data_IF_381265667389
#
_entry.id   IF_381265667389
#
_cell.length_a   1.000
_cell.length_b   1.000
_cell.length_c   1.000
_cell.angle_alpha   90.00
_cell.angle_beta   90.00
_cell.angle_gamma   90.00
#
_symmetry.space_group_name_H-M   'P 1'
#
loop_
_entity.id
_entity.type
_entity.pdbx_description
1 polymer ?
#
# COMPACT_ATOMS: atom_id res chain seq x y z
N UNK A 1 -5.50 -23.32 12.65
CA UNK A 1 -4.12 -23.75 11.91
C UNK A 1 -3.24 -22.78 13.33
N UNK A 2 -3.05 -22.30 14.57
CA UNK A 2 -2.45 -22.40 15.43
C UNK A 2 -1.85 -23.60 15.82
N UNK A 3 -1.94 -24.43 15.66
CA UNK A 3 -1.50 -25.67 16.24
C UNK A 3 -0.91 -26.85 15.18
N UNK A 4 -1.18 -26.53 13.51
CA UNK A 4 -0.23 -27.07 12.86
C UNK A 4 0.68 -26.60 12.51
N UNK A 5 2.18 -27.62 12.27
CA UNK A 5 3.49 -26.47 12.09
C UNK A 5 3.44 -26.60 10.67
N UNK A 6 4.09 -25.50 10.23
CA UNK A 6 4.46 -25.27 8.27
C UNK A 6 5.43 -24.58 8.31
N UNK A 7 6.99 -25.85 8.52
CA UNK A 7 8.07 -25.61 8.51
C UNK A 7 8.87 -24.76 7.65
N UNK A 8 8.12 -25.39 6.06
CA UNK A 8 8.72 -25.06 4.55
C UNK A 8 7.41 -23.54 4.01
N UNK A 9 6.63 -23.35 5.18
CA UNK A 9 5.63 -22.24 4.11
C UNK A 9 6.73 -20.50 4.14
N UNK A 10 6.60 -20.54 3.04
CA UNK A 10 7.55 -19.13 2.46
C UNK A 10 6.45 -17.75 2.75
N UNK A 11 5.25 -18.08 2.40
CA UNK A 11 4.32 -16.95 1.51
C UNK A 11 2.57 -17.51 3.00
N UNK A 12 2.59 -16.41 3.51
CA UNK A 12 1.22 -16.03 4.21
C UNK A 12 0.53 -15.15 3.50
N UNK A 13 -0.52 -15.44 3.22
CA UNK A 13 -1.52 -13.91 2.72
C UNK A 13 -3.04 -14.47 3.36
N UNK A 14 -3.62 -12.98 3.96
CA UNK A 14 -4.70 -13.34 5.20
C UNK A 14 -5.67 -11.71 4.32
N UNK A 15 -6.95 -12.31 4.01
CA UNK A 15 -7.46 -11.33 2.81
C UNK A 15 -9.06 -11.31 3.48
N UNK A 16 -9.73 -10.41 3.44
CA UNK A 16 -11.10 -10.58 3.25
C UNK A 16 -11.38 -9.09 4.01
N UNK A 17 -12.10 -9.54 5.76
CA UNK A 17 -12.15 -8.14 6.64
C UNK A 17 -12.15 -9.11 8.12
N UNK A 18 -11.71 -7.90 8.99
CA UNK A 18 -11.30 -7.95 10.00
C UNK A 18 -13.05 -8.65 11.27
N UNK A 19 -13.08 -9.36 12.04
CA UNK A 19 -13.86 -9.86 12.43
C UNK A 19 -14.55 -8.75 13.29
N UNK A 20 -16.09 -8.24 13.68
CA UNK A 20 -16.55 -7.53 14.27
C UNK A 20 -16.28 -7.41 16.12
N UNK A 21 -15.95 -8.59 15.75
CA UNK A 21 -15.04 -8.93 17.52
C UNK A 21 -13.80 -8.82 17.90
N UNK A 22 -13.30 -7.65 16.96
CA UNK A 22 -11.86 -8.06 16.37
C UNK A 22 -11.07 -7.26 17.77
N UNK A 23 -11.72 -6.73 18.65
CA UNK A 23 -11.20 -5.77 19.70
C UNK A 23 -9.91 -7.29 20.83
N UNK A 24 -10.88 -8.43 20.55
CA UNK A 24 -9.64 -9.38 20.86
C UNK A 24 -8.52 -10.31 19.49
N UNK A 25 -8.95 -10.25 18.67
CA UNK A 25 -8.10 -10.54 17.20
C UNK A 25 -6.65 -10.59 17.61
N UNK A 26 -5.85 -11.57 18.21
CA UNK A 26 -4.89 -11.03 19.34
C UNK A 26 -3.46 -11.16 18.48
N UNK A 27 -3.06 -10.37 18.29
CA UNK A 27 -1.72 -10.61 18.31
C UNK A 27 -0.97 -11.90 18.78
N UNK A 28 -1.55 -12.48 19.68
CA UNK A 28 -1.70 -13.64 20.26
C UNK A 28 -1.26 -14.35 19.10
N UNK A 29 -2.24 -14.79 18.34
CA UNK A 29 -2.63 -16.23 17.35
C UNK A 29 -1.53 -15.73 16.24
N UNK A 30 -1.55 -14.45 15.86
CA UNK A 30 -0.74 -13.98 14.53
C UNK A 30 0.91 -14.61 15.10
N UNK A 31 1.48 -14.40 16.62
CA UNK A 31 2.37 -14.53 17.05
C UNK A 31 2.81 -15.96 17.22
N UNK A 32 1.18 -17.03 17.69
CA UNK A 32 1.52 -17.92 17.68
C UNK A 32 1.60 -19.23 16.27
N UNK A 33 1.39 -17.88 15.51
CA UNK A 33 1.28 -18.95 13.70
C UNK A 33 2.58 -18.61 13.24
N UNK A 34 3.39 -17.61 13.33
CA UNK A 34 4.95 -16.91 13.26
C UNK A 34 5.77 -18.07 13.35
N UNK A 35 5.55 -18.40 14.64
CA UNK A 35 6.46 -19.42 15.23
C UNK A 35 6.47 -20.44 14.74
N UNK A 36 5.50 -21.05 14.35
CA UNK A 36 4.97 -22.62 13.48
C UNK A 36 5.55 -22.20 11.46
N UNK A 37 6.28 -20.94 11.38
CA UNK A 37 6.21 -20.70 10.36
C UNK A 37 8.00 -20.18 10.26
N UNK A 38 8.76 -20.66 10.73
CA UNK A 38 10.24 -20.30 10.69
C UNK A 38 10.55 -20.17 9.27
N UNK A 39 10.50 -20.53 8.05
CA UNK A 39 10.79 -20.21 6.99
C UNK A 39 9.57 -19.25 6.08
N UNK A 40 9.17 -18.36 7.29
CA UNK A 40 8.02 -17.15 5.97
C UNK A 40 9.09 -15.90 5.44
N UNK A 41 8.83 -15.96 4.04
CA UNK A 41 9.32 -15.01 3.38
C UNK A 41 8.55 -13.62 3.28
N UNK A 42 7.46 -13.41 3.06
CA UNK A 42 6.44 -13.08 2.42
C UNK A 42 5.13 -12.68 3.46
N UNK A 43 4.49 -12.16 4.22
CA UNK A 43 3.48 -11.45 4.40
C UNK A 43 2.81 -10.69 4.09
N UNK A 44 1.42 -10.83 3.98
CA UNK A 44 0.40 -10.38 3.28
C UNK A 44 -1.27 -10.20 4.07
N UNK A 45 -1.30 -8.94 4.95
CA UNK A 45 -2.43 -9.00 5.70
C UNK A 45 -3.09 -8.12 5.02
N UNK A 46 -3.90 -8.06 4.27
CA UNK A 46 -4.91 -7.26 4.02
C UNK A 46 -6.75 -7.30 3.84
N UNK A 47 -6.94 -7.28 5.21
CA UNK A 47 -8.30 -7.41 5.84
C UNK A 47 -9.33 -5.70 6.03
N UNK A 48 -10.09 -5.47 6.00
CA UNK A 48 -10.83 -4.24 5.33
C UNK A 48 -11.52 -4.24 6.95
N UNK A 49 -11.89 -3.33 7.25
CA UNK A 49 -12.13 -2.47 8.83
C UNK A 49 -13.71 -2.06 8.56
N UNK A 50 -14.31 -2.62 8.96
CA UNK A 50 -15.84 -2.05 9.15
C UNK A 50 -15.65 -1.12 10.37
N UNK A 51 -16.99 -0.67 10.12
CA UNK A 51 -17.33 0.50 11.16
C UNK A 51 -17.49 0.18 12.52
N UNK A 52 -17.54 -0.75 12.69
CA UNK A 52 -17.63 -1.54 14.75
C UNK A 52 -16.37 -1.69 14.60
N UNK A 53 -15.21 -2.12 14.15
CA UNK A 53 -13.82 -2.66 14.74
C UNK A 53 -13.12 -0.87 14.86
N UNK A 54 -13.42 -1.37 16.05
CA UNK A 54 -12.11 -0.21 16.42
C UNK A 54 -11.10 -0.26 16.31
N UNK A 55 -10.47 -1.42 16.22
CA UNK A 55 -8.13 -1.60 16.43
C UNK A 55 -7.96 -1.78 14.76
N UNK A 56 -7.30 -1.49 14.41
CA UNK A 56 -5.93 -1.45 13.73
C UNK A 56 -5.29 -2.65 13.40
N UNK A 57 -4.82 -2.83 12.54
CA UNK A 57 -3.95 -4.22 12.17
C UNK A 57 -2.55 -4.30 12.98
N UNK A 58 -2.51 -5.49 14.35
CA UNK A 58 -1.49 -5.71 14.98
C UNK A 58 -0.84 -6.73 15.49
N UNK A 59 0.37 -6.82 14.77
CA UNK A 59 1.45 -8.16 14.78
C UNK A 59 1.47 -8.58 15.65
N UNK A 60 2.77 -8.38 16.50
CA UNK A 60 3.25 -8.07 17.26
C UNK A 60 2.40 -7.77 18.99
N UNK A 61 1.42 -7.01 19.03
CA UNK A 61 1.11 -6.37 20.32
C UNK A 61 2.27 -5.88 21.24
N UNK A 62 1.88 -5.91 22.54
CA UNK A 62 2.94 -5.69 23.14
C UNK A 62 4.04 -6.78 23.67
N UNK A 63 3.80 -7.72 23.22
CA UNK A 63 4.79 -9.05 23.86
C UNK A 63 6.10 -9.46 23.33
N UNK A 64 7.22 -9.63 23.21
CA UNK A 64 8.70 -9.62 22.54
C UNK A 64 8.42 -10.94 22.25
N UNK A 65 8.00 -12.26 22.25
CA UNK A 65 8.27 -13.89 21.88
C UNK A 65 8.57 -14.13 20.29
N UNK A 66 8.38 -13.45 19.46
CA UNK A 66 8.14 -13.96 18.33
C UNK A 66 8.91 -13.52 17.17
N UNK A 67 10.34 -12.60 18.05
CA UNK A 67 11.24 -11.87 17.31
C UNK A 67 11.68 -12.46 16.18
N UNK A 68 12.18 -13.89 16.13
CA UNK A 68 13.37 -14.53 15.26
C UNK A 68 12.93 -14.84 14.02
N UNK A 69 11.39 -15.67 14.18
CA UNK A 69 10.92 -16.05 12.73
C UNK A 69 10.55 -14.97 11.98
N UNK A 70 10.09 -13.28 12.32
CA UNK A 70 9.79 -12.58 11.50
C UNK A 70 11.38 -11.56 11.09
N UNK A 71 12.33 -11.89 11.36
CA UNK A 71 13.54 -11.31 10.77
C UNK A 71 13.89 -11.70 9.61
N UNK A 72 13.43 -12.60 9.46
CA UNK A 72 13.72 -13.75 7.90
C UNK A 72 12.66 -13.28 6.76
N UNK A 73 11.46 -12.23 7.51
CA UNK A 73 10.82 -11.44 6.28
C UNK A 73 11.42 -10.66 5.27
N UNK A 74 11.57 -11.08 3.66
CA UNK A 74 12.02 -10.07 2.53
C UNK A 74 10.75 -9.23 1.75
N UNK A 75 9.17 -9.74 2.55
CA UNK A 75 8.25 -8.68 2.03
C UNK A 75 7.08 -8.75 2.84
N UNK A 76 6.90 -7.48 3.57
CA UNK A 76 5.57 -7.32 4.28
C UNK A 76 4.41 -6.60 3.53
N UNK A 77 3.38 -6.85 3.76
CA UNK A 77 2.27 -5.81 2.82
C UNK A 77 1.09 -6.01 4.31
N UNK A 78 0.89 -5.09 4.99
CA UNK A 78 -0.08 -4.65 5.67
C UNK A 78 -1.27 -4.04 5.44
N UNK A 79 -2.53 -3.99 5.94
CA UNK A 79 -3.84 -3.18 5.62
C UNK A 79 -3.55 -2.06 7.10
N UNK A 80 -4.24 -1.24 7.26
CA UNK A 80 -4.60 -0.31 8.17
C UNK A 80 -3.28 -0.56 9.71
N UNK A 81 -2.44 -0.54 9.63
CA UNK A 81 -0.70 -1.18 10.72
C UNK A 81 -1.33 -0.38 11.76
N UNK A 82 -1.04 -0.66 13.21
CA UNK A 82 -1.65 -0.29 14.02
C UNK A 82 -0.12 0.93 14.55
N UNK A 83 0.01 2.20 14.24
CA UNK A 83 1.26 2.97 14.75
C UNK A 83 2.01 2.54 15.77
N UNK A 84 1.68 2.04 16.91
CA UNK A 84 2.57 1.71 18.03
C UNK A 84 2.86 0.43 18.02
N UNK A 85 2.30 -0.46 16.83
CA UNK A 85 3.30 -1.86 16.66
C UNK A 85 4.53 -2.25 17.12
N UNK A 86 4.89 -3.25 17.82
CA UNK A 86 6.39 -3.61 18.33
C UNK A 86 7.18 -4.66 16.37
N UNK A 87 6.15 -4.81 15.85
CA UNK A 87 6.49 -5.20 15.10
C UNK A 87 7.26 -4.10 13.79
N UNK A 88 7.15 -2.76 13.98
CA UNK A 88 8.15 -1.97 13.51
C UNK A 88 9.43 -1.58 14.20
N UNK A 89 9.38 -2.05 15.15
CA UNK A 89 11.19 -2.01 16.01
C UNK A 89 12.16 -3.02 16.17
N UNK A 90 11.35 -4.18 15.60
CA UNK A 90 12.46 -5.44 15.18
C UNK A 90 13.57 -4.97 14.01
N UNK A 91 14.34 -5.60 14.09
CA UNK A 91 15.45 -5.44 12.93
C UNK A 91 14.78 -6.30 11.81
N UNK A 92 15.06 -5.69 10.39
CA UNK A 92 14.43 -6.62 9.10
C UNK A 92 15.40 -6.64 8.47
N UNK A 93 16.79 -7.28 8.31
CA UNK A 93 18.06 -7.52 7.66
C UNK A 93 18.11 -7.98 6.26
N UNK A 94 16.58 -8.32 5.98
CA UNK A 94 16.56 -9.20 4.78
C UNK A 94 15.13 -8.30 3.70
N UNK A 95 14.92 -7.22 4.36
CA UNK A 95 13.16 -6.98 3.90
C UNK A 95 13.51 -5.91 2.98
N UNK A 96 13.40 -5.84 2.13
CA UNK A 96 13.06 -5.71 0.55
C UNK A 96 12.03 -4.43 -0.22
N UNK A 97 10.72 -5.12 1.08
CA UNK A 97 9.78 -4.54 0.31
C UNK A 97 9.07 -4.69 1.17
N UNK A 98 7.98 -3.51 1.88
CA UNK A 98 7.36 -2.90 2.96
C UNK A 98 6.20 -2.03 1.49
N UNK A 99 4.94 -2.54 2.50
CA UNK A 99 3.89 -1.68 2.07
C UNK A 99 2.94 -1.36 3.27
N UNK A 100 2.89 -0.53 3.54
CA UNK A 100 1.88 0.29 4.38
C UNK A 100 1.06 0.78 3.89
N UNK A 101 -0.42 0.12 4.30
CA UNK A 101 -1.13 0.66 2.67
C UNK A 101 -2.90 0.42 3.22
N UNK A 102 -3.41 0.36 2.73
CA UNK A 102 -5.32 0.84 2.89
C UNK A 102 -5.77 -0.83 2.28
N UNK A 103 -7.13 -0.93 2.62
CA UNK A 103 -7.81 -2.42 2.03
C UNK A 103 -9.46 -1.87 2.37
N UNK A 104 -10.07 -1.96 1.32
CA UNK A 104 -10.30 -1.26 -0.01
C UNK A 104 -9.36 -0.04 0.17
N UNK A 105 -9.07 0.48 -1.44
CA UNK A 105 -8.82 1.99 -1.02
C UNK A 105 -9.27 2.76 -0.70
N UNK A 106 -8.79 4.20 -0.09
CA UNK A 106 -9.60 4.74 0.93
C UNK A 106 -10.26 5.61 -0.30
N UNK A 107 -9.70 5.90 -1.43
CA UNK A 107 -10.76 6.71 -2.56
C UNK A 107 -11.71 5.61 -3.25
N UNK A 108 -11.88 4.62 -3.19
CA UNK A 108 -12.85 3.46 -3.33
C UNK A 108 -14.03 4.06 -2.35
N UNK A 109 -13.62 4.21 -0.83
CA UNK A 109 -14.24 3.96 -0.12
C UNK A 109 -15.07 5.45 0.15
N UNK A 110 -14.76 6.30 0.08
CA UNK A 110 -14.52 7.88 0.16
C UNK A 110 -15.81 7.96 -1.78
N UNK A 111 -15.43 7.35 -2.94
CA UNK A 111 -16.14 7.34 -3.48
C UNK A 111 -17.54 6.97 -3.90
N UNK A 112 -18.01 5.41 -3.17
CA UNK A 112 -18.55 4.76 -3.26
C UNK A 112 -19.51 4.40 -1.79
N UNK A 113 -20.85 5.07 -2.09
CA UNK A 113 -21.56 4.66 -1.20
C UNK A 113 -21.78 3.31 -0.29
N UNK A 114 -21.73 2.58 -1.33
CA UNK A 114 -21.69 1.19 -0.45
C UNK A 114 -20.51 1.14 0.39
N UNK A 115 -19.25 1.01 -0.02
CA UNK A 115 -18.10 1.03 0.54
C UNK A 115 -18.23 1.90 2.11
N UNK A 116 -18.00 3.53 1.73
CA UNK A 116 -18.88 4.56 2.95
C UNK A 116 -19.47 3.46 4.09
N UNK A 117 -20.58 2.95 3.74
CA UNK A 117 -21.57 2.37 4.86
C UNK A 117 -20.62 1.07 5.76
N UNK A 118 -20.26 0.88 4.59
CA UNK A 118 -19.75 -0.57 5.57
C UNK A 118 -18.40 -0.67 5.92
N UNK A 119 -17.66 0.10 5.28
CA UNK A 119 -15.93 0.09 5.95
C UNK A 119 -15.66 1.49 6.47
N UNK A 120 -14.09 1.95 7.28
CA UNK A 120 -13.84 2.43 7.55
C UNK A 120 -12.10 2.48 6.84
N UNK A 121 -11.89 3.37 6.57
CA UNK A 121 -10.27 3.57 6.32
C UNK A 121 -9.81 4.68 7.17
N UNK A 122 -9.11 3.55 8.52
CA UNK A 122 -8.40 4.65 9.72
C UNK A 122 -6.91 4.72 9.00
N UNK A 123 -6.46 5.46 7.99
CA UNK A 123 -5.40 5.92 7.78
C UNK A 123 -4.60 6.38 8.32
N UNK A 124 -3.31 6.24 8.16
CA UNK A 124 -2.05 6.76 8.90
C UNK A 124 -2.21 8.39 9.06
N UNK A 125 -2.04 9.02 10.07
CA UNK A 125 -1.91 10.63 9.65
C UNK A 125 0.66 10.41 9.45
N UNK A 126 0.80 11.42 8.81
CA UNK A 126 1.95 11.74 8.37
C UNK A 126 3.00 11.80 9.70
N UNK A 127 2.14 11.90 10.90
CA UNK A 127 3.05 12.30 12.28
C UNK A 127 3.21 10.19 12.47
N UNK A 128 2.05 9.45 12.43
CA UNK A 128 1.89 8.30 12.52
C UNK A 128 2.94 7.62 11.52
N UNK A 129 2.83 7.66 10.76
CA UNK A 129 3.71 7.04 9.26
C UNK A 129 5.50 7.87 9.74
N UNK A 130 5.42 8.76 10.10
CA UNK A 130 6.29 8.84 10.16
C UNK A 130 7.42 8.26 11.58
N UNK A 131 6.60 7.91 12.05
CA UNK A 131 6.88 7.30 14.21
C UNK A 131 7.24 6.01 13.59
N UNK A 132 6.52 5.28 12.80
CA UNK A 132 6.75 3.85 12.49
C UNK A 132 7.93 3.74 11.19
N UNK A 133 7.96 4.88 10.51
CA UNK A 133 9.84 4.80 9.46
C UNK A 133 10.83 4.79 10.53
N UNK A 134 10.70 5.63 11.50
CA UNK A 134 12.18 5.98 12.77
C UNK A 134 12.47 4.74 13.38
N UNK A 135 11.26 4.09 13.63
CA UNK A 135 11.67 2.82 14.24
C UNK A 135 12.09 1.49 13.57
N UNK A 136 11.63 1.37 12.13
CA UNK A 136 11.83 0.23 10.83
C UNK A 136 13.34 0.40 10.90
N UNK A 137 13.80 -0.57 11.09
CA UNK A 137 15.05 -1.46 11.06
C UNK A 137 15.29 -2.38 9.58
N UNK A 138 15.61 -1.34 8.16
CA UNK A 138 15.47 -2.24 7.03
C UNK A 138 16.76 -1.51 6.01
N UNK A 139 17.98 -2.25 6.18
CA UNK A 139 18.60 -1.40 5.62
C UNK A 139 18.79 -1.76 3.99
N UNK A 140 18.05 -2.98 3.56
CA UNK A 140 18.11 -3.23 2.50
C UNK A 140 17.13 -3.24 1.62
N UNK A 141 15.96 -2.15 2.29
CA UNK A 141 14.36 -1.91 1.99
C UNK A 141 14.84 -1.23 -0.02
N UNK A 142 14.03 -1.88 -0.69
CA UNK A 142 14.17 -1.18 -2.36
C UNK A 142 13.23 -0.78 -2.86
N UNK A 143 11.65 -1.24 -1.99
CA UNK A 143 10.48 -0.98 -2.77
C UNK A 143 9.62 -0.74 -1.14
N UNK A 144 8.70 1.11 -1.01
CA UNK A 144 8.24 1.08 -0.42
C UNK A 144 6.78 1.42 -0.66
N UNK A 145 5.48 1.17 -0.38
CA UNK A 145 4.43 1.58 -0.43
C UNK A 145 3.57 2.00 1.03
N UNK A 146 3.24 3.31 0.74
CA UNK A 146 2.85 4.37 1.83
C UNK A 146 1.50 5.02 1.49
N UNK A 147 0.37 5.15 2.75
CA UNK A 147 -0.63 5.48 2.50
C UNK A 147 -0.83 6.12 4.03
N UNK A 148 -0.86 7.66 3.73
CA UNK A 148 -1.02 8.02 4.85
C UNK A 148 -2.07 10.00 4.31
N UNK A 149 -2.51 10.37 5.68
CA UNK A 149 -3.46 11.71 5.78
C UNK A 149 -1.98 12.77 6.08
N UNK A 150 -1.90 13.98 5.22
CA UNK A 150 -0.33 14.87 5.68
C UNK A 150 -1.33 15.03 6.66
N UNK A 151 -0.30 15.65 7.62
CA UNK A 151 -0.57 15.98 8.54
C UNK A 151 0.86 17.45 8.79
N UNK A 152 1.08 18.40 10.39
CA UNK A 152 2.23 18.51 10.12
C UNK A 152 3.70 18.21 10.16
N UNK A 153 3.73 16.83 10.16
CA UNK A 153 4.99 16.09 10.18
C UNK A 153 4.77 15.70 8.56
N UNK A 154 4.22 16.15 7.30
CA UNK A 154 4.47 15.47 6.43
C UNK A 154 5.62 15.95 5.86
N UNK A 155 6.02 17.36 5.52
CA UNK A 155 7.57 17.43 4.77
C UNK A 155 9.31 16.49 5.70
N UNK A 156 8.71 16.14 7.26
CA UNK A 156 9.43 15.91 7.59
C UNK A 156 9.68 13.92 7.49
N UNK A 157 8.09 13.59 7.05
CA UNK A 157 8.24 12.02 6.59
C UNK A 157 8.77 12.02 5.29
N UNK A 158 8.35 13.14 4.25
CA UNK A 158 9.08 13.00 2.88
C UNK A 158 10.29 12.81 2.77
N UNK A 159 11.15 13.74 3.56
CA UNK A 159 12.47 14.40 3.92
C UNK A 159 13.14 13.06 4.17
N UNK A 160 12.35 12.24 5.89
CA UNK A 160 12.69 11.33 6.47
C UNK A 160 12.95 9.78 5.24
N UNK A 161 11.62 9.77 4.27
CA UNK A 161 12.09 8.64 3.30
C UNK A 161 13.07 8.52 2.17
N UNK A 162 13.49 10.14 1.47
CA UNK A 162 14.52 9.96 0.61
C UNK A 162 16.10 10.15 1.22
N UNK A 163 16.10 10.01 2.97
CA UNK A 163 17.57 10.07 3.50
C UNK A 163 17.60 8.70 3.77
N UNK A 164 16.61 7.74 4.18
CA UNK A 164 16.74 6.71 5.40
C UNK A 164 16.75 5.62 4.89
N UNK A 165 16.35 5.44 3.75
CA UNK A 165 16.50 4.36 2.72
C UNK A 165 17.47 4.35 1.87
N UNK A 166 19.17 3.91 1.60
CA UNK A 166 19.92 4.01 0.33
C UNK A 166 19.86 3.40 -0.41
N UNK A 167 19.00 2.41 -0.06
CA UNK A 167 18.56 1.37 -1.37
C UNK A 167 17.49 1.26 -1.93
N UNK A 168 16.23 2.32 -1.31
CA UNK A 168 15.31 2.48 -2.02
C UNK A 168 14.81 2.96 -3.49
N UNK A 169 14.27 1.66 -4.45
CA UNK A 169 14.17 2.27 -5.97
C UNK A 169 13.10 2.38 -6.01
N UNK A 170 12.09 2.00 -5.63
CA UNK A 170 10.72 1.68 -6.19
C UNK A 170 9.70 2.51 -4.76
N UNK A 171 9.05 4.12 -4.70
CA UNK A 171 8.65 4.68 -4.04
C UNK A 171 6.73 4.75 -4.42
N UNK A 172 5.99 4.27 -3.85
CA UNK A 172 4.49 4.42 -4.26
C UNK A 172 4.14 5.33 -2.98
N UNK A 173 3.56 6.76 -3.22
CA UNK A 173 2.84 7.28 -2.07
C UNK A 173 1.21 7.24 -2.19
N UNK A 174 0.23 7.05 -1.64
CA UNK A 174 -1.06 7.77 -1.63
C UNK A 174 -1.04 8.85 -0.17
N UNK A 175 -0.83 10.38 -0.34
CA UNK A 175 -0.74 11.36 -0.01
C UNK A 175 -2.07 11.57 0.13
N UNK A 176 -2.87 11.72 1.09
CA UNK A 176 -4.33 12.46 1.33
C UNK A 176 -4.39 13.60 2.15
N UNK A 177 -4.62 15.05 1.84
CA UNK A 177 -5.26 15.96 2.13
C UNK A 177 -5.40 16.37 3.59
N UNK A 178 -4.83 17.12 4.55
CA UNK A 178 -5.14 17.33 5.55
C UNK A 178 -6.41 18.02 5.79
N UNK A 179 -6.91 18.93 4.31
CA UNK A 179 -8.01 19.28 4.58
C UNK A 179 -8.60 19.50 3.01
N UNK A 180 -9.95 19.65 2.87
CA UNK A 180 -10.61 20.13 1.56
C UNK A 180 -9.91 20.88 0.66
N UNK A 181 -9.62 21.95 1.17
CA UNK A 181 -9.14 23.49 0.91
C UNK A 181 -7.56 23.47 0.29
N UNK A 182 -6.72 22.18 0.88
CA UNK A 182 -5.26 21.84 1.13
C UNK A 182 -4.56 22.33 -0.37
N UNK A 183 -4.34 22.90 -1.49
CA UNK A 183 -3.68 22.92 -2.82
C UNK A 183 -2.26 22.14 -2.09
N UNK A 184 -1.87 21.01 -2.92
CA UNK A 184 -0.65 20.61 -2.94
C UNK A 184 0.29 20.93 -3.53
N UNK A 185 1.26 21.30 -3.01
CA UNK A 185 2.56 21.68 -3.68
C UNK A 185 3.41 20.47 -4.17
N UNK A 186 3.25 19.58 -5.21
CA UNK A 186 3.90 18.78 -5.76
C UNK A 186 4.88 18.81 -6.43
N UNK A 187 5.24 20.25 -7.02
CA UNK A 187 6.82 20.78 -7.01
C UNK A 187 7.74 20.46 -6.01
N UNK A 188 7.44 21.28 -4.56
CA UNK A 188 7.83 21.04 -3.40
C UNK A 188 8.30 19.22 -2.81
N UNK A 189 7.29 18.71 -3.02
CA UNK A 189 7.27 16.81 -2.47
C UNK A 189 8.04 16.53 -3.33
N UNK A 190 8.07 16.50 -5.04
CA UNK A 190 8.68 16.38 -5.77
C UNK A 190 10.86 16.37 -5.15
N UNK A 191 11.05 17.48 -5.41
CA UNK A 191 12.29 17.95 -4.52
C UNK A 191 13.00 17.67 -3.82
N UNK A 192 11.56 17.41 -2.49
CA UNK A 192 12.12 16.88 -1.10
C UNK A 192 12.72 15.47 -1.80
N UNK A 193 11.90 14.34 -2.28
CA UNK A 193 12.39 13.51 -2.64
C UNK A 193 13.52 12.90 -3.79
N UNK A 194 13.67 14.32 -4.49
CA UNK A 194 14.86 14.34 -5.48
C UNK A 194 16.14 13.87 -4.84
N UNK A 195 16.44 13.66 -3.19
CA UNK A 195 17.54 13.85 -2.10
C UNK A 195 16.97 12.14 -2.60
N UNK A 196 16.39 10.94 -2.84
CA UNK A 196 16.31 9.60 -2.65
C UNK A 196 17.14 8.99 -4.27
N UNK A 197 18.83 9.09 -4.35
CA UNK A 197 19.39 9.36 -5.26
C UNK A 197 19.44 7.84 -6.09
N UNK A 198 19.12 6.27 -5.39
CA UNK A 198 18.47 5.28 -5.93
C UNK A 198 17.48 4.71 -6.40
N UNK A 199 16.47 5.87 -6.36
CA UNK A 199 14.88 6.23 -6.69
C UNK A 199 15.06 5.72 -8.40
N UNK A 200 14.49 4.58 -8.64
CA UNK A 200 14.33 3.83 -10.36
C UNK A 200 12.94 4.81 -10.47
N UNK A 201 12.08 4.22 -9.74
CA UNK A 201 10.24 4.55 -10.20
C UNK A 201 9.98 5.54 -8.81
N UNK A 202 8.65 6.65 -9.17
CA UNK A 202 7.86 6.89 -8.14
C UNK A 202 6.30 7.02 -8.46
N UNK A 203 5.55 6.35 -8.09
CA UNK A 203 4.05 6.31 -7.71
C UNK A 203 3.30 7.45 -6.95
N UNK A 204 2.67 7.93 -7.48
CA UNK A 204 2.14 9.42 -6.71
C UNK A 204 0.28 9.30 -6.80
N UNK A 205 0.26 9.02 -5.97
CA UNK A 205 -1.37 9.68 -5.40
C UNK A 205 -1.79 10.67 -4.33
N UNK A 206 -1.77 11.97 -5.14
CA UNK A 206 -1.70 13.01 -3.85
C UNK A 206 -3.07 13.68 -4.24
N UNK A 207 -3.96 13.16 -4.12
CA UNK A 207 -5.18 13.66 -3.80
C UNK A 207 -5.36 15.55 -4.00
N UNK A 208 -5.24 15.81 -5.12
CA UNK A 208 -4.96 16.97 -5.62
C UNK A 208 -6.31 17.38 -5.76
N UNK A 209 -6.31 19.17 -5.46
CA UNK A 209 -7.57 19.49 -5.37
C UNK A 209 -8.21 19.70 -7.13
N UNK A 210 -9.57 19.44 -7.27
CA UNK A 210 -10.28 19.38 -8.35
C UNK A 210 -9.77 18.18 -9.30
N UNK A 211 -9.36 16.97 -8.56
CA UNK A 211 -9.74 15.84 -8.92
C UNK A 211 -10.93 15.18 -8.75
N UNK A 212 -11.74 14.99 -10.13
CA UNK A 212 -12.91 14.35 -10.06
C UNK A 212 -13.46 13.01 -9.29
N UNK A 213 -12.56 12.95 -8.95
CA UNK A 213 -12.69 11.08 -7.99
C UNK A 213 -12.84 10.07 -9.15
N UNK A 214 -13.21 8.86 -8.56
CA UNK A 214 -13.59 7.77 -9.78
C UNK A 214 -14.33 8.00 -10.21
N UNK A 215 -14.86 7.96 -11.60
CA UNK A 215 -15.82 8.33 -12.43
C UNK A 215 -17.16 6.90 -11.66
N UNK A 216 -17.87 7.52 -11.46
CA UNK A 216 -19.14 7.33 -11.23
C UNK A 216 -20.43 7.26 -11.64
N UNK A 217 -20.98 6.42 -12.70
CA UNK A 217 -21.77 6.53 -13.64
C UNK A 217 -23.41 7.46 -12.90
N UNK A 218 -23.60 7.65 -11.67
CA UNK A 218 -24.12 7.63 -11.24
C UNK A 218 -23.96 9.37 -10.76
N UNK A 219 -22.62 9.89 -11.08
CA UNK A 219 -22.25 11.17 -10.65
C UNK A 219 -22.08 11.91 -12.55
N UNK A 220 -22.95 12.07 -12.77
CA UNK A 220 -22.63 12.63 -14.04
C UNK A 220 -21.32 13.90 -14.59
N UNK A 221 -20.34 12.95 -14.06
CA UNK A 221 -19.38 14.03 -14.32
C UNK A 221 -18.26 14.37 -16.21
N UNK A 222 -18.72 15.33 -16.65
CA UNK A 222 -18.93 15.73 -18.03
C UNK A 222 -17.28 15.04 -18.44
N UNK A 223 -17.44 14.61 -19.63
CA UNK A 223 -16.87 14.08 -20.76
C UNK A 223 -15.46 15.21 -20.70
N UNK A 224 -15.85 16.45 -20.55
CA UNK A 224 -14.63 17.88 -20.77
C UNK A 224 -14.40 17.93 -19.39
N UNK A 225 -14.92 18.16 -18.43
CA UNK A 225 -14.34 17.79 -16.91
C UNK A 225 -12.99 16.57 -17.33
N UNK A 226 -13.26 15.54 -17.48
CA UNK A 226 -12.42 14.39 -17.41
C UNK A 226 -11.04 14.77 -18.07
N UNK A 227 -11.24 15.79 -19.33
CA UNK A 227 -10.39 15.91 -20.22
C UNK A 227 -9.84 16.64 -19.72
N UNK A 228 -10.08 17.61 -19.51
CA UNK A 228 -9.69 18.87 -18.79
C UNK A 228 -8.40 18.21 -17.91
N UNK A 229 -9.40 17.76 -16.63
CA UNK A 229 -8.23 16.84 -15.45
C UNK A 229 -7.25 15.95 -16.18
N UNK A 230 -7.59 14.95 -17.32
CA UNK A 230 -6.06 14.66 -17.79
C UNK A 230 -5.08 15.01 -18.66
N UNK A 231 -5.48 16.94 -19.09
CA UNK A 231 -4.84 17.41 -19.52
C UNK A 231 -4.15 18.09 -18.37
N UNK A 232 -4.40 18.30 -16.66
CA UNK A 232 -3.66 19.28 -15.78
C UNK A 232 -3.05 17.76 -15.36
N UNK A 233 -3.25 17.04 -14.90
CA UNK A 233 -2.46 16.02 -14.46
C UNK A 233 -1.30 15.35 -15.09
N UNK A 234 -1.46 15.67 -16.61
CA UNK A 234 -0.40 15.58 -17.32
C UNK A 234 0.88 16.89 -17.28
N UNK A 235 0.54 17.74 -16.84
CA UNK A 235 0.89 18.71 -16.97
C UNK A 235 1.91 18.76 -15.33
N UNK A 236 0.92 18.42 -14.23
CA UNK A 236 1.93 17.54 -13.00
C UNK A 236 2.75 17.16 -13.13
N UNK A 237 2.23 15.47 -14.00
CA UNK A 237 3.46 14.73 -14.38
C UNK A 237 5.04 15.22 -14.88
N UNK A 238 4.90 16.57 -15.68
CA UNK A 238 6.07 16.44 -15.67
C UNK A 238 6.46 17.65 -15.52
N UNK A 239 5.73 18.26 -14.79
CA UNK A 239 6.68 19.02 -13.80
C UNK A 239 7.32 18.02 -12.39
N UNK A 240 6.82 17.59 -12.40
CA UNK A 240 7.21 16.26 -10.77
C UNK A 240 8.77 15.75 -12.08
N UNK A 241 8.45 15.05 -12.57
CA UNK A 241 9.53 14.81 -13.27
C UNK A 241 10.90 15.18 -13.46
N UNK A 242 10.51 16.91 -13.82
CA UNK A 242 11.29 18.04 -14.07
C UNK A 242 11.80 18.26 -12.72
N UNK A 243 11.39 18.31 -11.67
CA UNK A 243 11.67 18.76 -10.46
C UNK A 243 12.76 17.70 -9.75
N UNK A 244 12.56 16.58 -10.33
CA UNK A 244 13.49 15.16 -9.68
C UNK A 244 14.78 14.78 -10.71
N UNK A 245 15.30 16.08 -11.48
CA UNK A 245 16.03 16.06 -12.67
C UNK A 245 17.49 15.67 -11.51
N UNK A 246 17.91 16.30 -10.38
CA UNK A 246 19.29 15.47 -9.86
C UNK A 246 18.53 13.98 -9.61
N UNK A 247 17.93 13.27 -9.62
CA UNK A 247 17.95 11.99 -9.25
C UNK A 247 18.25 11.01 -10.25
N UNK A 248 19.06 11.55 -11.11
CA UNK A 248 19.97 10.54 -11.78
C UNK A 248 19.11 8.68 -12.49
N UNK A 249 19.22 7.84 -11.94
CA UNK A 249 19.01 6.65 -11.58
C UNK A 249 17.21 6.73 -11.82
N UNK A 250 16.33 7.77 -11.84
CA UNK A 250 14.59 7.83 -11.98
C UNK A 250 14.34 7.42 -13.47
N UNK A 251 14.11 6.45 -13.61
CA UNK A 251 13.40 6.14 -15.05
C UNK A 251 12.23 6.59 -15.42
N UNK A 252 10.93 7.20 -14.31
CA UNK A 252 10.01 7.57 -14.74
C UNK A 252 9.05 7.98 -13.35
N UNK A 253 8.18 8.47 -13.59
CA UNK A 253 7.02 9.19 -12.57
C UNK A 253 5.60 8.53 -12.91
N UNK A 254 4.53 8.01 -12.11
CA UNK A 254 3.09 7.83 -12.29
C UNK A 254 2.20 8.41 -11.36
N UNK A 255 1.16 9.02 -12.36
CA UNK A 255 0.53 9.46 -11.62
C UNK A 255 -1.47 8.80 -11.51
N UNK A 256 -1.69 8.51 -9.88
CA UNK A 256 -2.94 7.91 -10.21
C UNK A 256 -4.06 8.87 -10.89
N UNK A 257 -4.84 8.24 -12.06
CA UNK A 257 -5.56 8.70 -12.63
C UNK A 257 -6.76 7.63 -12.26
N UNK A 258 -8.11 8.67 -11.47
CA UNK A 258 -9.42 8.07 -11.37
C UNK A 258 -10.24 8.00 -12.01
N UNK A 259 -10.45 9.03 -13.23
CA UNK A 259 -11.52 9.08 -14.24
C UNK A 259 -11.93 8.22 -14.89
N UNK A 260 -11.31 6.65 -15.02
CA UNK A 260 -11.81 5.81 -15.40
C UNK A 260 -11.44 4.55 -14.21
N UNK A 261 -12.45 3.48 -14.51
CA UNK A 261 -12.44 1.98 -13.49
C UNK A 261 -11.88 1.21 -14.18
N UNK A 262 -11.17 0.51 -13.08
CA UNK A 262 -10.64 1.09 -12.16
C UNK A 262 -9.31 1.77 -12.20
N UNK A 263 -9.17 2.77 -11.13
CA UNK A 263 -7.96 3.74 -11.42
C UNK A 263 -6.86 3.46 -11.91
N UNK A 264 -6.01 4.02 -12.59
CA UNK A 264 -4.80 3.63 -13.69
C UNK A 264 -3.68 4.71 -13.25
N UNK A 265 -2.18 4.21 -13.40
CA UNK A 265 -1.00 4.76 -13.18
C UNK A 265 -0.88 5.57 -14.14
N UNK A 266 -0.67 6.76 -14.92
CA UNK A 266 -0.34 7.34 -16.23
C UNK A 266 1.33 7.58 -16.22
N UNK A 267 1.98 7.20 -16.94
CA UNK A 267 3.44 7.16 -16.34
C UNK A 267 3.60 8.30 -17.32
N UNK A 268 4.68 8.67 -17.02
CA UNK A 268 5.85 9.79 -17.59
C UNK A 268 7.64 9.59 -17.36
N UNK A 269 7.65 9.24 -18.72
CA UNK A 269 9.22 8.70 -18.73
C UNK A 269 10.19 9.26 -19.20
N UNK A 270 11.69 9.35 -18.59
CA UNK A 270 12.54 9.81 -19.23
C UNK A 270 13.07 10.14 -20.25
N UNK A 271 12.83 8.53 -21.25
CA UNK A 271 13.32 8.30 -22.46
C UNK A 271 12.34 9.09 -23.85
N UNK A 272 12.77 9.53 -24.69
CA UNK A 272 12.04 10.18 -25.56
C UNK A 272 11.34 9.01 -26.32
N UNK A 273 11.40 8.12 -25.89
CA UNK A 273 10.42 6.87 -26.34
C UNK A 273 9.31 7.25 -25.12
N UNK A 274 8.67 7.85 -25.43
CA UNK A 274 7.98 8.49 -24.13
C UNK A 274 6.28 7.73 -24.62
N UNK A 275 5.98 6.46 -24.53
CA UNK A 275 4.71 5.84 -24.63
C UNK A 275 4.08 6.16 -23.30
N UNK A 276 2.94 6.89 -23.34
CA UNK A 276 1.89 7.22 -22.23
C UNK A 276 1.77 5.50 -21.78
N UNK A 277 2.44 4.80 -21.09
CA UNK A 277 2.00 3.33 -20.92
C UNK A 277 0.76 3.66 -19.28
N UNK A 278 -0.58 3.15 -18.91
CA UNK A 278 -1.22 3.18 -18.50
C UNK A 278 -1.58 1.93 -17.83
N UNK A 279 -1.13 1.65 -16.64
CA UNK A 279 -1.30 0.58 -16.15
C UNK A 279 -2.17 0.28 -14.65
N UNK A 280 -3.24 0.02 -14.45
CA UNK A 280 -4.11 -0.22 -13.84
C UNK A 280 -3.24 -0.56 -12.29
N UNK A 281 -3.94 -0.08 -11.25
CA UNK A 281 -3.90 0.27 -10.11
C UNK A 281 -3.67 -0.97 -9.56
N UNK A 282 -4.59 -1.88 -9.57
CA UNK A 282 -5.45 -3.39 -9.16
C UNK A 282 -6.02 -3.65 -10.71
N UNK A 283 -5.54 -5.51 -10.77
CA UNK A 283 -6.25 -6.12 -11.98
C UNK A 283 -7.62 -5.37 -11.60
N UNK A 284 -7.94 -5.58 -13.40
CA UNK A 284 -9.23 -5.31 -13.40
C UNK A 284 -10.28 -6.40 -13.05
N UNK A 285 -11.35 -6.07 -12.20
CA UNK A 285 -12.01 -7.13 -11.83
C UNK A 285 -12.78 -7.70 -13.36
N UNK A 286 -12.57 -9.24 -13.86
CA UNK A 286 -13.42 -9.95 -14.99
C UNK A 286 -14.62 -9.44 -14.84
N UNK A 287 -14.97 -8.54 -15.56
CA UNK A 287 -16.56 -8.20 -15.63
C UNK A 287 -17.13 -9.28 -15.81
N UNK A 288 -18.00 -9.99 -15.11
CA UNK A 288 -18.75 -11.00 -15.95
C UNK A 288 -20.09 -10.26 -15.93
N UNK A 289 -20.34 -9.98 -17.10
CA UNK A 289 -21.53 -9.29 -17.58
C UNK A 289 -22.74 -9.74 -16.93
N UNK A 290 -23.09 -8.74 -16.16
CA UNK A 290 -24.84 -9.60 -15.54
C UNK A 290 -25.22 -9.28 -14.49
N UNK A 291 -23.94 -8.88 -13.13
CA UNK A 291 -24.66 -9.04 -11.70
C UNK A 291 -23.13 -7.98 -11.35
N UNK A 292 -23.85 -7.40 -10.39
CA UNK A 292 -23.77 -6.71 -9.03
C UNK A 292 -22.73 -7.79 -8.34
N UNK A 293 -21.55 -7.72 -7.69
CA UNK A 293 -20.65 -8.72 -7.37
C UNK A 293 -21.76 -9.93 -6.71
N UNK A 294 -21.94 -10.59 -7.12
CA UNK A 294 -22.88 -11.81 -6.65
C UNK A 294 -22.15 -12.39 -5.25
N UNK A 295 -22.30 -11.74 -3.94
CA UNK A 295 -22.19 -12.30 -2.67
C UNK A 295 -20.89 -13.10 -2.79
N UNK A 296 -19.77 -11.90 -2.10
CA UNK A 296 -19.41 -12.09 -1.28
C UNK A 296 -20.30 -12.83 -0.34
N UNK A 297 -20.39 -14.14 0.04
CA UNK A 297 -21.18 -15.32 0.84
C UNK A 297 -20.63 -14.19 2.56
N UNK A 298 -21.62 -13.43 3.17
CA UNK A 298 -21.25 -12.96 4.38
C UNK A 298 -21.00 -14.31 5.08
N UNK A 299 -19.49 -14.42 5.34
CA UNK A 299 -19.05 -15.69 6.10
C UNK A 299 -17.98 -15.27 6.75
N UNK A 300 -18.18 -14.97 8.11
CA UNK A 300 -17.38 -14.19 9.44
C UNK A 300 -16.22 -15.07 9.13
N UNK A 301 -15.40 -15.07 8.39
CA UNK A 301 -14.35 -15.67 7.97
C UNK A 301 -13.00 -15.25 7.30
N UNK A 302 -12.07 -15.25 8.39
CA UNK A 302 -10.74 -14.64 7.35
C UNK A 302 -10.39 -15.77 6.66
N UNK A 303 -10.29 -15.40 4.89
CA UNK A 303 -9.94 -16.33 3.99
C UNK A 303 -8.56 -16.64 4.15
N UNK A 304 -7.83 -17.66 4.30
CA UNK A 304 -6.50 -18.20 4.49
C UNK A 304 -5.76 -18.70 3.20
N UNK A 305 -4.82 -17.59 2.35
CA UNK A 305 -4.82 -18.34 0.97
C UNK A 305 -3.46 -18.77 1.48
N UNK A 306 -3.23 -20.02 1.28
CA UNK A 306 -1.97 -20.60 1.38
C UNK A 306 -1.92 -20.94 0.53
N UNK A 307 -0.32 -20.25 -0.69
CA UNK A 307 0.32 -20.96 -1.65
C UNK A 307 1.91 -21.42 -1.49
N UNK A 308 1.26 -22.86 -1.25
CA UNK A 308 2.82 -24.15 -1.19
C UNK A 308 3.43 -24.38 -2.96
N UNK A 309 4.77 -23.62 -2.70
CA UNK A 309 5.61 -23.80 -3.66
C UNK A 309 6.01 -25.18 -3.38
N UNK A 310 5.45 -26.06 -4.76
CA UNK A 310 6.00 -27.45 -4.70
C UNK A 310 7.42 -27.97 -4.77
N UNK A 311 8.35 -28.54 -4.05
CA UNK A 311 9.56 -28.98 -4.24
C UNK A 311 8.91 -29.81 -5.72
N UNK A 312 10.35 -29.47 -6.81
CA UNK A 312 10.66 -30.23 -8.15
C UNK A 312 10.78 -32.16 -7.50
N UNK A 313 9.63 -32.83 -7.62
CA UNK A 313 10.36 -34.04 -7.29
C UNK A 313 11.09 -34.41 -8.94
N UNK A 314 12.20 -34.71 -8.76
CA UNK A 314 12.62 -35.36 -9.90
C UNK A 314 12.58 -36.69 -10.04
N UNK A 315 11.99 -36.84 -10.83
CA UNK A 315 10.99 -38.13 -11.58
C UNK A 315 12.40 -39.17 -11.93
N UNK A 316 13.37 -39.94 -11.01
CA UNK A 316 14.44 -41.48 -11.40
C UNK A 316 13.39 -41.99 -11.82
N UNK A 317 13.68 -42.69 -13.33
CA UNK A 317 13.25 -43.36 -13.93
C UNK A 317 14.58 -44.77 -13.74
N UNK A 318 13.95 -45.58 -12.52
CA UNK A 318 14.50 -47.07 -12.90
C UNK A 318 13.26 -47.99 -12.84
#
# INVERSE_FOLDING_TARGET
MSKVDWPMLQTLTLEGFFPTDADHWPAELLLSMFCRMPALRRLVITAALTHYTATRCCMLGSKPCAVTALQRLRSITIAYPNPNDRVFSIPFPDLTHLALRDWPRHYDIVAHKYYNRTFRSPILSATEALSILRRLQAPVLATLELVYFADEADDDLLAFIANAFPKLQHLQLHRYRSSSDETVDHRRIARTLSAAQSLVSLRLNLDFQGDPGEHNPDLQVSRDVLKAWCSQLSTFGWEILSALELCASLKGVALLYRGELPGMWAWYSRSRQATQECVYDRAPERRCAGSLPSLWALTDSLVIVTRFSRPAILMGHE
#
